data_IF_390858082898
#
_entry.id   IF_390858082898
#
_cell.length_a   1.000
_cell.length_b   1.000
_cell.length_c   1.000
_cell.angle_alpha   90.00
_cell.angle_beta   90.00
_cell.angle_gamma   90.00
#
_symmetry.space_group_name_H-M   'P 1'
#
loop_
_entity.id
_entity.type
_entity.pdbx_description
1 polymer ?
#
# COMPACT_ATOMS: atom_id res chain seq x y z
N UNK A 1 -18.72 -15.20 -8.46
CA UNK A 1 -17.58 -14.30 -7.84
C UNK A 1 -17.15 -14.54 -6.50
N UNK A 2 -18.07 -14.34 -5.32
CA UNK A 2 -17.40 -14.23 -3.86
C UNK A 2 -16.39 -14.83 -3.88
N UNK A 3 -16.75 -16.10 -3.93
CA UNK A 3 -15.86 -17.30 -3.56
C UNK A 3 -14.37 -17.60 -4.60
N UNK A 4 -14.22 -17.03 -5.33
CA UNK A 4 -13.12 -16.44 -6.30
C UNK A 4 -12.56 -15.41 -5.81
N UNK A 5 -13.22 -14.34 -5.58
CA UNK A 5 -12.69 -13.02 -4.61
C UNK A 5 -12.12 -13.39 -3.78
N UNK A 6 -12.63 -14.64 -2.60
CA UNK A 6 -11.90 -14.48 -1.25
C UNK A 6 -10.68 -15.53 -1.96
N UNK A 7 -10.69 -16.56 -2.60
CA UNK A 7 -9.41 -17.32 -2.96
C UNK A 7 -8.43 -16.52 -3.49
N UNK A 8 -8.56 -15.61 -4.48
CA UNK A 8 -7.82 -14.94 -5.53
C UNK A 8 -7.03 -13.71 -4.68
N UNK A 9 -7.76 -12.92 -3.58
CA UNK A 9 -7.34 -12.08 -2.95
C UNK A 9 -6.54 -12.20 -2.13
N UNK A 10 -6.79 -13.46 -1.21
CA UNK A 10 -5.41 -14.30 -0.43
C UNK A 10 -4.30 -15.00 -1.07
N UNK A 11 -4.30 -14.89 -2.52
CA UNK A 11 -3.25 -15.29 -2.80
C UNK A 11 -2.58 -14.33 -3.67
N UNK A 12 -1.47 -14.37 -3.95
CA UNK A 12 -0.83 -12.90 -4.63
C UNK A 12 -0.68 -13.42 -6.26
N UNK A 13 -2.13 -13.67 -7.05
CA UNK A 13 -2.44 -14.03 -8.15
C UNK A 13 -3.66 -13.13 -9.05
N UNK A 14 -3.99 -11.87 -8.51
CA UNK A 14 -4.62 -11.13 -9.10
C UNK A 14 -6.12 -11.16 -9.18
N UNK A 15 -6.87 -10.68 -8.33
CA UNK A 15 -8.11 -11.06 -7.78
C UNK A 15 -8.83 -10.39 -9.17
N UNK A 16 -9.04 -9.31 -9.05
CA UNK A 16 -9.27 -8.22 -10.44
C UNK A 16 -9.14 -8.85 -11.81
N UNK A 17 -8.08 -9.62 -11.93
CA UNK A 17 -7.52 -10.11 -13.22
C UNK A 17 -8.52 -11.53 -13.44
N UNK A 18 -8.47 -12.29 -12.58
CA UNK A 18 -9.49 -13.71 -12.38
C UNK A 18 -10.85 -13.30 -12.54
N UNK A 19 -11.69 -12.12 -11.83
CA UNK A 19 -12.95 -11.60 -11.86
C UNK A 19 -13.19 -11.13 -13.57
N UNK A 20 -12.16 -10.52 -13.73
CA UNK A 20 -12.25 -9.86 -15.26
C UNK A 20 -12.84 -11.34 -16.11
N UNK A 21 -11.88 -12.30 -16.10
CA UNK A 21 -11.48 -13.43 -16.92
C UNK A 21 -13.09 -14.08 -16.65
N UNK A 22 -13.91 -14.06 -15.38
CA UNK A 22 -14.30 -14.93 -14.98
C UNK A 22 -16.24 -14.44 -15.68
N UNK A 23 -15.87 -12.92 -15.76
CA UNK A 23 -16.71 -12.31 -16.24
C UNK A 23 -17.39 -12.34 -18.05
N UNK A 24 -16.11 -12.43 -18.42
CA UNK A 24 -16.26 -12.81 -19.50
C UNK A 24 -16.40 -14.19 -20.39
N UNK A 25 -15.89 -14.87 -19.76
CA UNK A 25 -16.27 -16.83 -19.71
C UNK A 25 -17.80 -16.86 -19.32
N UNK A 26 -17.87 -16.82 -18.12
CA UNK A 26 -19.36 -17.21 -17.88
C UNK A 26 -20.53 -15.57 -18.17
N UNK A 27 -20.06 -14.79 -19.28
CA UNK A 27 -20.98 -13.90 -19.40
C UNK A 27 -21.95 -13.74 -18.32
N UNK A 28 -21.12 -13.26 -17.30
CA UNK A 28 -22.16 -12.51 -15.63
C UNK A 28 -22.05 -11.16 -16.25
N UNK A 29 -23.22 -10.43 -16.42
CA UNK A 29 -23.95 -9.44 -16.59
C UNK A 29 -24.01 -8.90 -15.41
N UNK A 30 -23.54 -8.16 -14.39
CA UNK A 30 -23.80 -7.10 -13.39
C UNK A 30 -23.82 -5.91 -13.27
N UNK A 31 -25.05 -5.45 -13.74
CA UNK A 31 -25.82 -4.60 -13.87
C UNK A 31 -25.45 -3.23 -12.77
N UNK A 32 -24.86 -3.59 -11.62
CA UNK A 32 -24.39 -2.49 -10.90
C UNK A 32 -22.54 -2.05 -11.55
N UNK A 33 -22.04 -2.78 -12.45
CA UNK A 33 -20.77 -2.90 -12.68
C UNK A 33 -19.76 -2.70 -11.63
N UNK A 34 -18.96 -1.35 -11.55
CA UNK A 34 -17.84 -1.13 -11.04
C UNK A 34 -18.69 -1.44 -9.36
N UNK A 35 -19.44 -0.84 -9.05
CA UNK A 35 -20.26 -1.11 -7.37
C UNK A 35 -19.71 -2.72 -7.26
N UNK A 36 -20.32 -3.83 -7.52
CA UNK A 36 -20.11 -5.23 -7.12
C UNK A 36 -18.71 -5.50 -6.88
N UNK A 37 -17.69 -4.88 -7.65
CA UNK A 37 -16.41 -5.40 -7.50
C UNK A 37 -15.57 -4.66 -6.44
N UNK A 38 -16.24 -3.41 -5.93
CA UNK A 38 -15.89 -2.96 -4.71
C UNK A 38 -16.62 -3.64 -3.51
N UNK A 39 -18.13 -3.84 -3.79
CA UNK A 39 -18.38 -4.56 -2.49
C UNK A 39 -17.70 -6.22 -2.60
N UNK A 40 -17.12 -6.76 -3.78
CA UNK A 40 -16.39 -7.74 -3.45
C UNK A 40 -15.01 -7.56 -2.40
N UNK A 41 -14.67 -6.75 -2.50
CA UNK A 41 -13.25 -6.43 -1.48
C UNK A 41 -13.36 -5.34 -0.95
N UNK A 42 -14.53 -4.90 -0.73
CA UNK A 42 -15.31 -4.65 0.94
C UNK A 42 -15.03 -5.86 1.76
N UNK A 43 -15.78 -6.64 1.29
CA UNK A 43 -16.07 -8.32 1.94
C UNK A 43 -14.63 -8.67 2.68
N UNK A 44 -13.38 -8.84 1.52
CA UNK A 44 -12.43 -9.22 1.70
C UNK A 44 -11.73 -8.50 3.18
N UNK A 45 -11.51 -7.25 2.86
CA UNK A 45 -11.06 -6.27 3.61
C UNK A 45 -11.81 -6.77 5.20
N UNK A 46 -12.92 -6.76 5.11
CA UNK A 46 -13.71 -6.89 6.72
C UNK A 46 -13.14 -8.13 7.03
N UNK A 47 -13.26 -9.29 6.16
CA UNK A 47 -12.40 -10.35 6.91
C UNK A 47 -10.45 -10.11 7.40
N UNK A 48 -10.31 -9.54 6.52
CA UNK A 48 -8.65 -9.03 6.72
C UNK A 48 -8.65 -8.65 8.48
N UNK A 49 -9.49 -7.32 8.46
CA UNK A 49 -9.96 -6.78 9.89
C UNK A 49 -10.11 -8.03 10.95
N UNK A 50 -10.94 -8.12 10.33
CA UNK A 50 -11.48 -9.49 11.97
C UNK A 50 -10.46 -10.07 12.29
N UNK A 51 -9.75 -10.48 11.10
CA UNK A 51 -8.58 -12.11 11.73
C UNK A 51 -7.13 -10.69 11.99
N UNK A 52 -6.76 -9.99 11.29
CA UNK A 52 -5.59 -9.34 11.95
C UNK A 52 -5.46 -7.70 12.83
N UNK A 53 -7.16 -7.91 13.64
CA UNK A 53 -7.52 -6.58 14.24
C UNK A 53 -6.15 -6.00 15.16
N UNK A 54 -5.90 -6.82 15.94
CA UNK A 54 -4.54 -6.31 16.63
C UNK A 54 -3.30 -5.95 15.87
N UNK A 55 -2.87 -6.06 15.36
CA UNK A 55 -1.45 -5.68 13.69
C UNK A 55 -2.12 -4.22 13.33
N UNK A 56 -3.52 -4.40 12.69
CA UNK A 56 -4.48 -3.13 12.05
C UNK A 56 -4.35 -2.13 13.06
N UNK A 57 -4.73 -1.84 14.50
CA UNK A 57 -5.21 -1.63 15.31
C UNK A 57 -3.86 -0.60 15.76
N UNK A 58 -2.55 -1.48 15.81
CA UNK A 58 -1.08 -1.33 16.57
C UNK A 58 -0.45 -0.46 14.73
N UNK A 59 -0.76 -0.74 13.57
CA UNK A 59 -0.24 -0.02 12.57
C UNK A 59 -0.92 1.67 12.79
N UNK A 60 -2.30 1.72 13.00
CA UNK A 60 -2.94 2.95 13.03
C UNK A 60 -2.07 3.94 13.59
N UNK A 61 -1.96 3.47 15.12
CA UNK A 61 -1.99 3.84 16.27
C UNK A 61 -0.34 4.68 16.09
N UNK A 62 0.27 3.36 15.46
CA UNK A 62 1.50 3.68 15.15
C UNK A 62 2.27 4.97 14.08
N UNK A 63 1.17 4.85 12.68
CA UNK A 63 0.62 5.90 11.90
C UNK A 63 0.40 7.30 12.95
N UNK A 64 -0.65 7.04 13.45
CA UNK A 64 -1.02 8.65 14.49
C UNK A 64 0.70 9.17 15.39
N UNK A 65 1.06 8.21 16.06
CA UNK A 65 2.42 9.03 16.26
C UNK A 65 3.36 9.07 15.45
N UNK A 66 3.33 8.78 14.04
CA UNK A 66 4.16 9.34 12.94
C UNK A 66 3.45 10.59 12.54
N UNK A 67 2.54 11.06 12.50
CA UNK A 67 2.13 12.06 11.93
C UNK A 67 2.15 13.43 13.41
N UNK A 68 1.99 12.83 14.54
CA UNK A 68 2.08 13.65 15.46
C UNK A 68 3.95 14.28 15.88
N UNK A 69 5.15 13.19 15.61
CA UNK A 69 6.24 13.37 15.14
C UNK A 69 6.41 14.37 14.41
N UNK A 70 6.28 14.03 13.03
CA UNK A 70 5.87 15.28 12.22
C UNK A 70 5.86 16.62 12.15
N UNK A 71 4.63 16.58 13.38
CA UNK A 71 4.24 17.75 13.68
C UNK A 71 4.80 18.37 14.59
N UNK A 72 5.43 18.11 15.29
CA UNK A 72 6.62 17.96 16.56
C UNK A 72 7.95 19.32 15.98
N UNK A 73 8.60 17.60 14.62
CA UNK A 73 9.09 18.50 14.16
C UNK A 73 9.13 19.61 13.50
N UNK A 74 7.97 19.81 12.81
CA UNK A 74 7.59 20.72 11.58
C UNK A 74 7.36 22.14 12.67
N UNK A 75 6.92 21.76 13.91
CA UNK A 75 7.37 23.16 14.88
C UNK A 75 8.28 23.43 15.21
N UNK A 76 9.50 22.16 15.96
CA UNK A 76 10.98 22.49 15.78
C UNK A 76 11.70 23.32 15.13
N UNK A 77 11.41 23.11 13.73
CA UNK A 77 11.82 23.71 12.45
C UNK A 77 11.61 24.97 12.53
N UNK A 78 10.15 25.32 12.38
CA UNK A 78 9.86 26.54 12.14
C UNK A 78 10.54 27.43 14.00
N UNK A 79 10.31 26.86 15.15
CA UNK A 79 11.17 27.52 16.11
C UNK A 79 12.37 27.98 16.09
N UNK A 80 13.38 27.02 15.77
CA UNK A 80 14.79 26.70 15.00
C UNK A 80 14.93 27.55 14.09
N UNK A 81 14.31 28.30 13.02
CA UNK A 81 14.21 29.32 12.24
C UNK A 81 14.22 30.32 12.48
N UNK A 82 13.18 30.64 13.33
CA UNK A 82 12.73 31.94 14.19
C UNK A 82 14.18 32.07 15.01
N UNK A 83 14.66 31.21 16.07
CA UNK A 83 15.33 31.60 16.67
C UNK A 83 16.68 31.71 15.84
N UNK A 84 17.23 31.37 14.82
CA UNK A 84 18.43 31.48 14.02
C UNK A 84 18.47 32.78 13.28
N UNK A 85 17.26 33.52 13.17
CA UNK A 85 16.99 34.93 12.47
C UNK A 85 17.00 35.67 13.73
N UNK A 86 16.53 35.66 14.90
CA UNK A 86 16.22 36.35 16.02
C UNK A 86 17.48 36.49 16.65
N UNK A 87 18.46 35.59 16.51
CA UNK A 87 19.39 35.37 17.98
C UNK A 87 21.00 35.08 17.02
N UNK A 88 20.85 35.64 15.58
CA UNK A 88 22.24 36.06 14.80
C UNK A 88 23.25 36.70 15.02
N UNK A 89 24.53 35.98 15.80
CA UNK A 89 24.94 36.92 16.82
C UNK A 89 25.53 36.62 18.23
N UNK A 90 24.72 34.88 18.82
CA UNK A 90 24.83 34.93 19.88
C UNK A 90 25.95 33.54 20.03
N UNK A 91 26.79 33.63 20.76
CA UNK A 91 27.48 31.95 20.98
C UNK A 91 26.59 30.93 21.16
N UNK A 92 25.42 30.96 22.09
CA UNK A 92 24.51 29.63 22.05
C UNK A 92 23.23 30.23 21.81
N UNK A 93 22.47 29.64 20.98
CA UNK A 93 21.06 29.44 20.88
C UNK A 93 20.76 27.74 21.07
N UNK A 94 19.79 28.02 22.18
CA UNK A 94 19.28 26.45 22.68
C UNK A 94 18.02 25.91 21.68
N UNK A 95 18.80 25.22 20.47
CA UNK A 95 18.18 24.51 19.19
C UNK A 95 16.82 23.79 20.08
N UNK A 96 15.78 23.72 19.66
CA UNK A 96 14.59 22.07 19.90
C UNK A 96 15.39 21.01 19.37
N UNK A 97 15.26 19.96 20.00
CA UNK A 97 15.77 18.69 19.50
C UNK A 97 14.88 18.15 18.46
N UNK A 98 15.04 17.59 17.48
CA UNK A 98 14.34 16.64 16.61
C UNK A 98 14.16 15.17 17.18
N UNK A 99 12.68 14.75 16.94
CA UNK A 99 12.51 13.52 16.94
C UNK A 99 12.84 12.55 16.21
N UNK A 100 13.15 11.36 16.65
CA UNK A 100 13.42 10.09 15.61
C UNK A 100 12.25 9.73 14.87
N UNK A 101 11.53 9.78 13.77
CA UNK A 101 10.60 9.46 13.27
C UNK A 101 10.23 7.85 13.40
N UNK A 102 11.30 7.31 12.76
CA UNK A 102 11.28 5.98 12.45
C UNK A 102 12.29 5.47 13.54
N UNK A 103 11.77 4.67 14.31
CA UNK A 103 12.33 4.02 15.85
C UNK A 103 11.51 2.59 15.91
N UNK A 104 10.61 2.20 15.08
CA UNK A 104 10.27 0.93 15.37
C UNK A 104 9.93 0.20 14.04
N UNK A 105 10.24 -1.18 14.40
CA UNK A 105 9.29 -1.93 12.17
C UNK A 105 8.37 -1.43 12.24
N UNK A 106 7.22 -1.64 13.06
CA UNK A 106 6.08 -1.19 12.45
C UNK A 106 6.15 0.45 12.11
N UNK A 107 6.77 1.29 12.44
CA UNK A 107 6.88 2.76 11.90
C UNK A 107 7.98 2.73 10.55
N UNK A 108 8.65 1.91 10.42
CA UNK A 108 9.06 1.32 9.38
C UNK A 108 8.33 0.82 7.81
N UNK A 109 7.79 -0.09 8.35
CA UNK A 109 6.45 -0.64 7.45
C UNK A 109 5.72 0.06 7.21
N UNK A 110 4.58 0.80 8.08
CA UNK A 110 3.62 2.27 7.72
C UNK A 110 4.26 3.69 7.07
N UNK A 111 5.56 3.66 7.13
CA UNK A 111 6.39 4.57 6.05
C UNK A 111 6.31 3.82 4.56
N UNK A 112 6.92 2.76 5.06
CA UNK A 112 6.98 1.71 3.42
C UNK A 112 5.72 1.88 2.62
N UNK A 113 4.48 1.88 3.44
CA UNK A 113 3.15 1.90 2.43
C UNK A 113 2.99 2.90 2.26
N UNK A 114 2.84 4.16 2.98
CA UNK A 114 2.80 5.66 2.86
C UNK A 114 3.46 5.78 1.20
N UNK A 115 4.71 5.74 1.69
CA UNK A 115 5.62 5.96 0.31
C UNK A 115 4.97 5.20 -0.83
N UNK A 116 4.82 3.84 -0.68
CA UNK A 116 4.44 2.48 -1.83
C UNK A 116 2.86 3.54 -2.49
N UNK A 117 2.04 3.93 -1.58
CA UNK A 117 0.73 4.49 -2.12
C UNK A 117 0.91 5.36 -3.15
N UNK A 118 1.85 6.26 -3.04
CA UNK A 118 2.10 7.54 -3.60
C UNK A 118 2.33 7.26 -5.49
N UNK A 119 3.34 6.31 -5.55
CA UNK A 119 3.02 6.42 -7.24
C UNK A 119 2.04 5.10 -7.39
N UNK A 120 1.43 4.64 -6.41
CA UNK A 120 0.44 3.73 -7.15
C UNK A 120 -0.46 4.57 -7.35
N UNK A 121 -1.33 5.44 -6.61
CA UNK A 121 -2.52 6.26 -6.80
C UNK A 121 -1.95 7.36 -7.73
N UNK A 122 -0.81 7.87 -7.95
CA UNK A 122 -0.41 8.76 -9.16
C UNK A 122 -0.93 7.74 -11.03
N UNK A 123 -0.31 6.70 -10.37
CA UNK A 123 -0.25 5.79 -11.85
C UNK A 123 -1.83 5.26 -11.95
N UNK A 124 -2.64 4.57 -10.87
CA UNK A 124 -3.66 4.43 -10.76
C UNK A 124 -5.06 5.61 -11.70
N UNK A 125 -4.72 6.88 -10.90
CA UNK A 125 -5.13 8.04 -11.20
C UNK A 125 -5.25 8.23 -12.86
N UNK A 126 -4.06 8.27 -13.36
CA UNK A 126 -3.48 8.91 -14.68
C UNK A 126 -4.04 7.68 -15.68
N UNK A 127 -3.99 6.67 -15.08
CA UNK A 127 -4.63 5.05 -15.83
C UNK A 127 -5.47 4.31 -16.00
N UNK A 128 -6.22 5.28 -15.19
CA UNK A 128 -7.46 5.10 -14.96
C UNK A 128 -8.37 4.31 -15.91
N UNK A 129 -8.97 5.16 -17.24
CA UNK A 129 -9.25 5.03 -18.03
C UNK A 129 -9.20 4.11 -19.29
N UNK A 130 -7.48 3.64 -19.23
CA UNK A 130 -6.75 2.69 -19.85
C UNK A 130 -7.05 1.69 -19.52
N UNK A 131 -7.23 1.87 -17.77
CA UNK A 131 -7.24 0.19 -17.29
C UNK A 131 -8.50 -0.59 -17.62
N UNK A 132 -9.36 0.38 -17.51
CA UNK A 132 -11.01 0.20 -17.12
C UNK A 132 -11.18 -0.32 -19.42
N UNK A 133 -11.33 0.40 -19.91
CA UNK A 133 -11.09 -0.07 -21.55
C UNK A 133 -10.21 -1.56 -22.06
N UNK A 134 -8.99 -1.76 -21.41
CA UNK A 134 -8.34 -2.77 -21.25
C UNK A 134 -9.00 -4.19 -20.46
N UNK A 135 -9.69 -4.24 -19.74
CA UNK A 135 -10.02 -4.38 -19.05
C UNK A 135 -11.02 -5.35 -19.17
N UNK A 136 -11.78 -4.86 -20.27
CA UNK A 136 -12.90 -5.37 -20.70
C UNK A 136 -12.64 -6.34 -21.98
N UNK A 137 -11.22 -6.52 -22.64
CA UNK A 137 -10.78 -7.23 -23.51
C UNK A 137 -9.91 -8.44 -22.92
N UNK A 138 -10.71 -9.66 -23.38
CA UNK A 138 -10.36 -11.15 -22.85
C UNK A 138 -8.75 -10.98 -22.46
N UNK A 139 -7.90 -10.66 -23.59
CA UNK A 139 -6.95 -10.87 -23.92
C UNK A 139 -5.93 -10.03 -22.85
N UNK A 140 -6.32 -8.61 -22.53
CA UNK A 140 -5.40 -8.22 -21.74
C UNK A 140 -5.27 -8.56 -20.33
N UNK A 141 -6.35 -8.67 -19.64
CA UNK A 141 -6.50 -9.60 -18.31
C UNK A 141 -5.71 -10.99 -18.45
N UNK A 142 -5.52 -11.86 -19.59
CA UNK A 142 -5.05 -12.88 -19.80
C UNK A 142 -3.24 -12.61 -19.79
N UNK A 143 -2.75 -11.89 -20.67
CA UNK A 143 -1.49 -11.43 -20.16
C UNK A 143 -0.89 -10.89 -18.94
N UNK A 144 -1.94 -9.86 -18.43
CA UNK A 144 -1.35 -10.01 -17.22
C UNK A 144 -1.41 -10.63 -16.24
N UNK A 145 -1.63 -11.96 -16.21
CA UNK A 145 -1.76 -12.69 -15.26
C UNK A 145 -1.04 -13.56 -15.48
N UNK A 146 -0.34 -13.97 -16.95
CA UNK A 146 0.39 -14.36 -17.44
C UNK A 146 1.69 -13.82 -16.74
N UNK A 147 1.95 -12.57 -17.09
CA UNK A 147 3.34 -11.63 -16.55
C UNK A 147 3.40 -11.62 -15.25
N UNK A 148 2.38 -11.88 -14.45
CA UNK A 148 2.04 -11.57 -12.75
C UNK A 148 2.48 -12.95 -12.34
N UNK A 149 2.39 -14.03 -13.04
CA UNK A 149 2.61 -15.62 -12.60
C UNK A 149 4.45 -16.16 -13.17
N UNK A 150 4.73 -14.77 -13.92
CA UNK A 150 6.50 -15.10 -14.26
C UNK A 150 7.16 -14.18 -13.41
N UNK A 151 6.18 -12.82 -12.42
CA UNK A 151 6.87 -12.46 -11.99
C UNK A 151 7.35 -13.29 -10.38
N UNK A 152 5.93 -13.48 -10.08
CA UNK A 152 5.72 -14.31 -8.59
C UNK A 152 6.90 -15.51 -9.07
N UNK A 153 7.23 -15.88 -10.03
CA UNK A 153 8.04 -17.45 -10.08
C UNK A 153 9.48 -17.06 -10.25
N UNK A 154 10.38 -15.71 -10.59
CA UNK A 154 11.15 -15.16 -10.83
C UNK A 154 11.36 -14.25 -8.73
N UNK A 155 10.24 -13.95 -8.26
CA UNK A 155 10.23 -13.53 -7.14
C UNK A 155 10.65 -14.67 -5.82
N UNK A 156 10.18 -15.49 -6.00
CA UNK A 156 10.25 -16.83 -5.46
C UNK A 156 11.41 -17.77 -5.66
N UNK A 157 12.12 -17.53 -6.57
CA UNK A 157 13.69 -17.60 -7.33
C UNK A 157 14.80 -17.13 -6.03
N UNK A 158 14.26 -15.24 -6.13
CA UNK A 158 15.06 -14.54 -5.43
C UNK A 158 15.31 -14.94 -4.08
N UNK A 159 13.86 -15.13 -3.41
CA UNK A 159 13.72 -15.16 -2.36
C UNK A 159 14.56 -16.23 -1.51
N UNK A 160 14.62 -17.40 -2.14
CA UNK A 160 15.52 -18.54 -1.52
C UNK A 160 16.90 -18.43 -1.91
N UNK A 161 17.47 -17.49 -2.70
CA UNK A 161 18.75 -16.94 -2.76
C UNK A 161 19.22 -16.02 -0.93
N UNK A 162 18.03 -14.60 -1.25
CA UNK A 162 18.14 -13.75 0.30
C UNK A 162 18.15 -14.64 1.44
N UNK A 163 17.13 -16.07 1.67
CA UNK A 163 16.98 -16.72 2.90
C UNK A 163 18.35 -17.56 3.50
N UNK A 164 19.02 -17.50 2.54
CA UNK A 164 20.69 -18.61 2.47
C UNK A 164 21.46 -16.98 3.58
N UNK A 165 21.18 -15.46 3.51
CA UNK A 165 22.19 -14.73 3.62
C UNK A 165 22.12 -14.48 5.29
N UNK A 166 20.17 -14.33 5.33
CA UNK A 166 19.90 -13.86 6.78
C UNK A 166 19.84 -14.86 8.10
N UNK A 167 20.46 -15.87 7.80
CA UNK A 167 20.37 -16.70 8.78
C UNK A 167 21.69 -16.51 9.61
N UNK A 168 21.75 -15.88 10.47
CA UNK A 168 23.44 -16.05 11.55
C UNK A 168 23.37 -17.48 12.32
#
# INVERSE_FOLDING_TARGET
>A
MGIIQGLTEFLPVSSSGHLALFKILFHVETDTGMLFDVLLHVGTLIAICAVYYKDIVRLFVEGICIVRDVLINFAALIKNLFLSIRDRGKDHVDYSPYRRIVNSSYRKFVVLILVSTIPTGIIGFVGKDVVEQASELLIVPGICLIATAILLFIADRCKLSLIHISEP
#
